data_IF_821086071153
#
_entry.id   IF_821086071153
#
_cell.length_a   1.000
_cell.length_b   1.000
_cell.length_c   1.000
_cell.angle_alpha   90.00
_cell.angle_beta   90.00
_cell.angle_gamma   90.00
#
_symmetry.space_group_name_H-M   'P 1'
#
loop_
_entity.id
_entity.type
_entity.pdbx_description
1 polymer ?
#
# COMPACT_ATOMS: atom_id res chain seq x y z
N UNK A 1 6.16 -6.39 17.94
CA UNK A 1 6.36 -6.23 16.99
C UNK A 1 5.98 -7.01 16.25
N UNK A 2 5.70 -6.49 14.99
CA UNK A 2 4.78 -7.01 13.92
C UNK A 2 5.56 -6.93 12.61
N UNK A 3 5.53 -8.42 12.45
CA UNK A 3 6.41 -8.18 11.77
C UNK A 3 5.55 -8.79 10.89
N UNK A 4 4.56 -8.22 10.04
CA UNK A 4 3.13 -8.55 9.50
C UNK A 4 3.05 -8.23 8.29
N UNK A 5 4.49 -8.28 7.22
CA UNK A 5 4.73 -8.11 5.98
C UNK A 5 3.89 -8.80 4.93
N UNK A 6 3.37 -8.24 4.00
CA UNK A 6 2.96 -9.17 3.38
C UNK A 6 2.94 -8.33 1.62
N UNK A 7 2.48 -9.03 1.13
CA UNK A 7 2.40 -8.68 -0.39
C UNK A 7 1.38 -8.57 -1.31
N UNK A 8 1.15 -7.74 -2.01
CA UNK A 8 0.08 -7.74 -3.20
C UNK A 8 -0.07 -6.91 -4.41
N UNK A 9 -1.01 -6.66 -4.99
CA UNK A 9 -1.32 -5.82 -5.60
C UNK A 9 -1.89 -4.59 -6.14
N UNK A 10 -1.56 -3.03 -6.50
CA UNK A 10 -2.24 -2.31 -6.53
C UNK A 10 -3.69 -2.30 -7.17
N UNK A 11 -4.51 -2.19 -6.65
CA UNK A 11 -5.69 -2.04 -7.27
C UNK A 11 -5.73 -0.97 -8.02
N UNK A 12 -6.17 0.21 -7.76
CA UNK A 12 -5.89 1.56 -7.84
C UNK A 12 -5.15 2.60 -7.08
N UNK A 13 -4.97 3.41 -7.54
CA UNK A 13 -4.47 4.89 -6.86
C UNK A 13 -4.35 5.98 -7.50
N UNK A 14 -5.12 6.98 -6.50
CA UNK A 14 -5.30 8.51 -7.19
C UNK A 14 -4.43 9.13 -6.44
N UNK A 15 -3.43 9.60 -7.90
CA UNK A 15 -2.28 10.10 -7.53
C UNK A 15 -2.67 12.07 -6.81
N UNK A 16 -4.01 12.32 -7.16
CA UNK A 16 -4.51 13.94 -7.65
C UNK A 16 -4.60 13.83 -5.66
N UNK A 17 -5.39 12.47 -5.00
CA UNK A 17 -5.48 12.82 -3.52
C UNK A 17 -5.08 12.11 -2.93
N UNK A 18 -3.77 11.02 -3.87
CA UNK A 18 -2.84 10.50 -2.66
C UNK A 18 -3.19 9.18 -1.76
N UNK A 19 -4.02 8.91 -2.59
CA UNK A 19 -4.38 7.56 -1.75
C UNK A 19 -5.01 6.37 -3.03
N UNK A 20 -5.06 5.36 -2.13
CA UNK A 20 -5.43 4.44 -2.98
C UNK A 20 -5.78 2.96 -2.57
N UNK A 21 -6.15 2.02 -3.14
CA UNK A 21 -5.96 0.02 -2.10
C UNK A 21 -5.09 -0.63 -3.13
N UNK A 22 -4.67 -1.55 -1.73
CA UNK A 22 -4.06 -2.81 -2.47
C UNK A 22 -4.70 -4.04 -2.32
N UNK A 23 -4.93 -4.79 -3.54
CA UNK A 23 -5.70 -5.77 -3.07
C UNK A 23 -4.31 -6.97 -2.45
N UNK A 24 -4.92 -7.89 -1.33
CA UNK A 24 -4.23 -8.77 -0.38
C UNK A 24 -4.80 -10.00 -1.08
N UNK A 25 -3.28 -11.14 -0.85
CA UNK A 25 -4.24 -12.47 -1.30
C UNK A 25 -4.60 -12.93 -0.41
N UNK A 26 -4.76 -12.68 0.77
CA UNK A 26 -5.22 -13.23 2.08
C UNK A 26 -6.33 -12.56 2.52
N UNK A 27 -6.89 -11.76 1.62
CA UNK A 27 -8.23 -11.03 2.37
C UNK A 27 -8.67 -10.18 1.58
N UNK A 28 -8.84 -8.97 2.67
CA UNK A 28 -9.65 -7.76 2.04
C UNK A 28 -8.85 -6.69 1.30
N UNK A 29 -8.90 -5.72 0.50
CA UNK A 29 -7.96 -4.55 -0.06
C UNK A 29 -7.68 -3.90 1.78
N UNK A 30 -6.40 -3.03 1.51
CA UNK A 30 -5.94 -2.27 2.38
C UNK A 30 -6.02 -0.81 1.82
N UNK A 31 -6.14 0.11 2.36
CA UNK A 31 -6.02 0.96 2.45
C UNK A 31 -4.49 1.75 2.30
N UNK A 32 -4.41 2.45 1.40
CA UNK A 32 -2.88 3.22 1.50
C UNK A 32 -2.80 4.64 0.99
N UNK A 33 -2.22 5.21 1.95
CA UNK A 33 -2.22 6.96 1.50
C UNK A 33 -0.41 7.10 1.27
N UNK A 34 -0.42 7.77 0.40
CA UNK A 34 0.95 8.57 -0.21
C UNK A 34 2.24 8.54 0.80
N UNK A 35 1.85 8.89 2.37
CA UNK A 35 3.02 8.69 2.99
C UNK A 35 3.42 7.74 3.52
N UNK A 36 2.69 6.87 3.28
CA UNK A 36 2.88 5.23 4.08
C UNK A 36 3.81 4.99 2.75
N UNK A 37 3.82 5.46 1.45
CA UNK A 37 4.64 4.73 0.31
C UNK A 37 6.05 4.89 0.99
N UNK A 38 6.84 3.82 0.52
CA UNK A 38 8.41 4.56 0.78
C UNK A 38 9.22 4.96 -0.48
N UNK A 39 9.76 5.92 -0.93
CA UNK A 39 10.07 6.33 -2.15
C UNK A 39 11.56 6.68 -2.10
N UNK A 40 12.50 6.36 -2.91
CA UNK A 40 13.59 6.94 -3.03
C UNK A 40 14.06 8.31 -3.40
N UNK A 41 13.59 8.98 -3.08
CA UNK A 41 13.92 10.47 -3.80
C UNK A 41 12.85 10.68 -4.69
N UNK A 42 11.57 10.42 -4.55
CA UNK A 42 10.55 10.94 -6.00
C UNK A 42 9.43 10.71 -5.55
N UNK A 43 8.73 10.46 -6.50
CA UNK A 43 7.36 10.52 -6.07
C UNK A 43 6.70 9.06 -5.54
N UNK A 44 5.94 9.60 -4.72
CA UNK A 44 5.00 8.28 -3.89
C UNK A 44 3.66 7.90 -4.52
N UNK A 45 3.82 7.54 -5.82
CA UNK A 45 2.55 6.90 -6.69
C UNK A 45 2.65 5.56 -6.87
N UNK A 46 1.72 4.95 -7.08
CA UNK A 46 1.42 3.74 -7.21
C UNK A 46 0.43 3.72 -8.90
N UNK A 47 1.03 2.32 -9.49
CA UNK A 47 0.35 2.07 -10.67
C UNK A 47 -0.25 0.67 -10.36
N UNK A 48 -1.27 0.59 -10.88
CA UNK A 48 -2.27 -0.39 -10.86
C UNK A 48 -1.52 -1.51 -11.53
N UNK A 49 -1.80 -2.63 -10.87
CA UNK A 49 -1.34 -3.72 -10.92
C UNK A 49 0.26 -3.96 -9.93
N UNK A 50 1.14 -3.17 -9.49
CA UNK A 50 2.29 -2.83 -9.40
C UNK A 50 2.19 -4.12 -8.26
N UNK A 51 3.61 -4.92 -8.14
CA UNK A 51 3.36 -5.62 -6.91
C UNK A 51 4.12 -4.79 -6.00
N UNK A 52 4.03 -4.69 -4.63
CA UNK A 52 4.11 -3.92 -3.77
C UNK A 52 4.33 -5.02 -2.44
N UNK A 53 5.44 -4.78 -1.57
CA UNK A 53 5.07 -5.32 0.10
C UNK A 53 5.06 -4.06 1.35
N UNK A 54 4.18 -4.31 1.63
CA UNK A 54 3.65 -3.48 3.28
C UNK A 54 3.56 -4.24 4.35
N UNK A 55 3.08 -3.17 5.60
CA UNK A 55 2.98 -3.95 6.68
C UNK A 55 1.53 -3.35 6.77
N UNK A 56 0.61 -4.29 7.63
CA UNK A 56 -1.01 -4.15 7.74
C UNK A 56 -1.26 -3.59 9.41
N UNK A 57 -1.49 -2.38 9.41
CA UNK A 57 -1.93 -1.83 10.64
C UNK A 57 -3.43 -2.05 10.61
N UNK A 58 -4.00 -1.50 11.50
CA UNK A 58 -5.40 -0.86 11.98
C UNK A 58 -5.43 0.46 11.75
N UNK A 59 -6.30 0.84 10.92
CA UNK A 59 -6.65 2.44 10.41
C UNK A 59 -8.42 2.92 11.22
N UNK A 60 -8.49 4.03 11.04
CA UNK A 60 -9.61 4.54 10.84
C UNK A 60 -11.02 4.32 10.28
N UNK A 61 -10.13 3.90 9.01
CA UNK A 61 -11.24 3.27 7.70
C UNK A 61 -10.86 1.70 7.88
N UNK A 62 -10.26 0.58 8.58
CA UNK A 62 -10.09 -0.35 8.15
C UNK A 62 -8.25 -0.81 8.19
N UNK A 63 -8.04 -1.91 7.39
CA UNK A 63 -6.72 -2.35 7.49
C UNK A 63 -6.21 -1.59 6.74
N UNK A 64 -5.03 -0.57 6.95
CA UNK A 64 -4.28 -0.09 6.41
C UNK A 64 -2.95 -0.13 6.05
N UNK A 65 -2.24 0.27 4.92
CA UNK A 65 -0.83 -0.55 4.64
C UNK A 65 -0.08 0.53 5.08
N UNK A 66 1.12 0.27 5.21
CA UNK A 66 2.43 1.16 5.69
C UNK A 66 3.53 0.19 5.41
N UNK A 67 4.44 1.15 5.63
CA UNK A 67 5.85 0.71 4.68
C UNK A 67 5.67 0.17 3.59
N UNK A 68 5.16 0.64 2.44
CA UNK A 68 4.69 0.05 0.93
C UNK A 68 5.72 0.50 0.41
N UNK A 69 6.45 -1.07 -0.33
CA UNK A 69 7.54 -0.77 -1.20
C UNK A 69 7.18 -1.34 -2.55
N UNK A 70 7.55 -0.93 -3.31
CA UNK A 70 7.64 -1.72 -4.69
C UNK A 70 8.40 -2.32 -4.48
N UNK A 71 7.98 -3.72 -4.89
CA UNK A 71 8.80 -5.02 -5.38
C UNK A 71 8.92 -5.65 -6.44
N UNK A 72 8.47 -5.07 -7.95
CA UNK A 72 8.24 -5.75 -8.84
C UNK A 72 8.94 -5.37 -10.22
#
# INVERSE_FOLDING_TARGET
>A
MSDQIETGSVKWFNDEKGYGFIARASGEDVFVHFSAINSDGGRRTLLEGQQVSFEVTSGQKGPQAENVSIVG
#
